data_IF_888056537581
#
_entry.id   IF_888056537581
#
_cell.length_a   1.000
_cell.length_b   1.000
_cell.length_c   1.000
_cell.angle_alpha   90.00
_cell.angle_beta   90.00
_cell.angle_gamma   90.00
#
_symmetry.space_group_name_H-M   'P 1'
#
loop_
_entity.id
_entity.type
_entity.pdbx_description
1 polymer ?
#
# COMPACT_ATOMS: atom_id res chain seq x y z
N UNK A 1 6.05 13.08 -16.41
CA UNK A 1 5.47 13.11 -14.82
C UNK A 1 6.87 12.68 -13.98
N UNK A 2 6.62 12.84 -12.73
CA UNK A 2 7.42 12.08 -11.49
C UNK A 2 7.46 10.61 -11.56
N UNK A 3 8.92 9.97 -11.20
CA UNK A 3 8.37 8.53 -10.79
C UNK A 3 7.52 8.55 -9.75
N UNK A 4 6.99 9.28 -8.82
CA UNK A 4 5.96 9.57 -7.28
C UNK A 4 5.12 9.26 -8.51
N UNK A 5 4.07 10.22 -9.50
CA UNK A 5 3.18 10.15 -10.18
C UNK A 5 2.64 8.52 -11.01
N UNK A 6 3.59 7.89 -11.26
CA UNK A 6 3.91 6.79 -11.85
C UNK A 6 3.58 5.47 -10.70
N UNK A 7 4.45 5.76 -9.40
CA UNK A 7 3.53 4.82 -8.14
C UNK A 7 2.91 5.06 -7.72
N UNK A 8 2.12 6.49 -7.61
CA UNK A 8 0.81 6.51 -7.21
C UNK A 8 0.12 5.99 -8.01
N UNK A 9 -0.05 5.98 -9.61
CA UNK A 9 -0.82 4.89 -10.09
C UNK A 9 -1.03 3.62 -10.22
N UNK A 10 0.45 3.13 -10.54
CA UNK A 10 0.61 1.64 -9.68
C UNK A 10 -0.38 1.43 -8.56
N UNK A 11 0.00 2.13 -7.02
CA UNK A 11 -0.15 1.57 -6.12
C UNK A 11 -2.00 1.63 -6.44
N UNK A 12 -3.05 2.67 -6.66
CA UNK A 12 -4.03 2.80 -7.34
C UNK A 12 -4.72 1.67 -7.75
N UNK A 13 -4.02 1.55 -8.81
CA UNK A 13 -3.93 -0.22 -9.55
C UNK A 13 -4.29 -1.40 -8.84
N UNK A 14 -2.81 -1.48 -8.29
CA UNK A 14 -3.00 -2.79 -7.14
C UNK A 14 -3.61 -2.65 -5.69
N UNK A 15 -4.32 -1.79 -5.36
CA UNK A 15 -5.03 -1.64 -4.20
C UNK A 15 -6.50 -1.30 -4.59
N UNK A 16 -6.68 -0.61 -5.39
CA UNK A 16 -8.32 -0.91 -5.64
C UNK A 16 -8.73 -1.61 -6.56
N UNK A 17 -7.91 -1.54 -8.33
CA UNK A 17 -8.52 -2.16 -9.27
C UNK A 17 -8.43 -4.12 -9.25
N UNK A 18 -7.10 -4.03 -8.81
CA UNK A 18 -6.39 -5.65 -8.76
C UNK A 18 -7.06 -6.42 -7.59
N UNK A 19 -7.40 -5.27 -6.46
CA UNK A 19 -7.88 -6.01 -5.31
C UNK A 19 -9.02 -6.99 -5.22
N UNK A 20 -9.17 -8.34 -5.03
CA UNK A 20 -10.32 -8.68 -5.30
C UNK A 20 -11.11 -9.12 -3.73
N UNK A 21 -12.59 -8.97 -3.72
CA UNK A 21 -13.25 -9.42 -2.78
C UNK A 21 -12.70 -10.12 -1.40
N UNK A 22 -12.18 -11.28 -2.02
CA UNK A 22 -11.21 -12.53 -0.94
C UNK A 22 -10.12 -11.85 -0.71
N UNK A 23 -9.42 -10.77 -1.24
CA UNK A 23 -8.49 -10.25 -0.65
C UNK A 23 -8.84 -9.45 0.94
N UNK A 24 -9.23 -8.52 0.31
CA UNK A 24 -10.49 -7.21 1.13
C UNK A 24 -10.64 -7.73 2.45
N UNK A 25 -11.50 -8.68 2.29
CA UNK A 25 -11.79 -9.81 3.44
C UNK A 25 -11.40 -10.42 4.68
N UNK A 26 -10.02 -11.18 3.97
CA UNK A 26 -9.03 -11.90 4.20
C UNK A 26 -7.76 -11.41 4.55
N UNK A 27 -6.99 -10.43 4.02
CA UNK A 27 -5.95 -9.86 4.36
C UNK A 27 -5.51 -9.98 5.91
N UNK A 28 -5.99 -9.63 6.42
CA UNK A 28 -6.07 -8.90 8.15
C UNK A 28 -5.91 -10.26 9.04
N UNK A 29 -6.58 -11.02 8.30
CA UNK A 29 -6.71 -12.17 9.21
C UNK A 29 -5.79 -13.57 8.99
N UNK A 30 -5.50 -13.36 7.61
CA UNK A 30 -4.51 -14.49 6.52
C UNK A 30 -3.89 -14.36 6.01
N UNK A 31 -2.74 -15.47 5.96
CA UNK A 31 -1.36 -14.42 5.60
C UNK A 31 -1.24 -14.97 3.84
N UNK A 32 -2.26 -16.03 3.30
CA UNK A 32 -2.63 -16.66 1.84
C UNK A 32 -3.10 -15.20 1.07
N UNK A 33 -4.12 -14.58 1.46
CA UNK A 33 -5.17 -13.62 0.74
C UNK A 33 -4.14 -12.49 0.87
N UNK A 34 -3.41 -11.85 1.97
CA UNK A 34 -2.07 -11.01 2.24
C UNK A 34 -1.00 -11.06 1.49
N UNK A 35 -0.66 -12.18 1.40
CA UNK A 35 0.69 -12.66 0.86
C UNK A 35 0.09 -12.12 -0.96
N UNK A 36 -0.39 -13.23 -1.79
CA UNK A 36 -1.22 -13.06 -2.75
C UNK A 36 -1.48 -11.44 -3.43
N UNK A 37 -2.06 -10.65 -1.98
CA UNK A 37 -2.01 -9.04 -2.37
C UNK A 37 -0.56 -8.43 -3.10
N UNK A 38 0.37 -8.78 -1.56
CA UNK A 38 1.05 -7.78 -1.83
C UNK A 38 1.96 -8.27 -3.18
N UNK A 39 2.09 -9.35 -3.47
CA UNK A 39 2.35 -9.78 -4.89
C UNK A 39 2.06 -9.55 -6.05
N UNK A 40 0.16 -8.58 -6.35
CA UNK A 40 -0.19 -8.05 -7.18
C UNK A 40 -0.21 -6.87 -6.85
N UNK A 41 -0.02 -6.33 -6.12
CA UNK A 41 -0.04 -4.99 -5.52
C UNK A 41 1.73 -4.15 -6.28
N UNK A 42 2.82 -5.19 -6.15
CA UNK A 42 4.38 -5.02 -6.13
C UNK A 42 4.14 -5.17 -7.62
N UNK A 43 3.79 -6.06 -8.02
CA UNK A 43 3.94 -6.63 -9.84
C UNK A 43 2.94 -5.20 -10.39
N UNK A 44 1.68 -4.39 -9.95
CA UNK A 44 1.27 -3.70 -10.56
C UNK A 44 2.45 -2.15 -10.49
N UNK A 45 3.12 -1.99 -8.75
CA UNK A 45 3.62 -0.89 -9.53
C UNK A 45 4.88 -0.83 -10.09
N UNK A 46 5.50 -2.33 -10.18
CA UNK A 46 6.81 -2.56 -11.24
C UNK A 46 6.06 -2.41 -12.87
N UNK A 47 5.12 -2.90 -13.02
CA UNK A 47 4.36 -2.59 -14.46
C UNK A 47 4.61 -1.43 -14.91
N UNK A 48 3.95 -0.27 -13.53
CA UNK A 48 3.61 1.47 -14.34
C UNK A 48 4.94 2.23 -13.81
N UNK A 49 5.85 1.44 -13.41
CA UNK A 49 7.12 2.46 -13.14
C UNK A 49 7.59 1.93 -14.58
N UNK A 50 8.15 0.59 -15.05
CA UNK A 50 8.21 0.39 -16.23
C UNK A 50 7.88 1.63 -17.64
N UNK A 51 6.38 1.11 -17.15
CA UNK A 51 5.76 2.28 -18.51
C UNK A 51 6.00 3.81 -18.06
N UNK A 52 7.05 4.15 -17.32
CA UNK A 52 7.25 5.54 -16.92
C UNK A 52 9.01 5.52 -17.13
N UNK A 53 9.12 4.58 -17.89
CA UNK A 53 10.99 4.41 -17.93
C UNK A 53 11.96 4.44 -17.10
N UNK A 54 10.90 3.79 -15.85
CA UNK A 54 12.06 3.66 -14.59
C UNK A 54 11.89 1.93 -14.21
N UNK A 55 13.04 1.58 -14.03
CA UNK A 55 13.07 0.15 -13.20
C UNK A 55 12.94 0.83 -11.77
N UNK A 56 12.54 0.19 -10.77
CA UNK A 56 12.93 -0.53 -9.46
C UNK A 56 13.77 -0.57 -9.02
N UNK A 57 14.46 0.01 -7.80
CA UNK A 57 15.86 -0.69 -7.66
C UNK A 57 15.77 -1.52 -6.55
N UNK A 58 16.22 -2.57 -6.51
CA UNK A 58 15.53 -4.11 -5.84
C UNK A 58 15.75 -3.79 -3.99
N UNK A 59 16.31 -2.60 -3.64
CA UNK A 59 15.94 -1.82 -2.18
C UNK A 59 14.78 -1.49 -2.07
N UNK A 60 13.94 -0.31 -3.31
CA UNK A 60 12.94 -0.27 -3.38
C UNK A 60 11.60 -0.96 -3.24
N UNK A 61 11.87 -2.46 -3.90
CA UNK A 61 10.90 -3.41 -4.45
C UNK A 61 11.23 -4.40 -2.63
N UNK A 62 11.95 -4.23 -2.10
CA UNK A 62 12.05 -4.75 -1.00
C UNK A 62 10.75 -3.81 0.07
N UNK A 63 10.96 -2.70 0.04
CA UNK A 63 10.52 -1.81 1.07
C UNK A 63 9.24 -1.70 0.78
N UNK A 64 8.47 -1.26 -0.63
CA UNK A 64 7.60 -1.80 -0.87
C UNK A 64 6.90 -2.93 -0.77
N UNK A 65 7.13 -4.08 -0.77
CA UNK A 65 6.47 -5.61 -0.61
C UNK A 65 6.54 -5.40 1.36
N UNK A 66 7.30 -5.22 2.04
CA UNK A 66 7.18 -5.82 3.51
C UNK A 66 6.59 -4.08 4.16
N UNK A 67 6.39 -2.82 3.48
CA UNK A 67 6.02 -1.78 4.07
C UNK A 67 4.39 -2.38 4.07
N UNK A 68 3.76 -2.53 2.50
CA UNK A 68 2.64 -2.85 2.57
C UNK A 68 2.38 -4.59 3.60
N UNK A 69 3.06 -5.27 3.21
CA UNK A 69 3.13 -6.35 4.50
C UNK A 69 2.22 -6.60 5.65
N UNK A 70 3.17 -5.34 6.01
CA UNK A 70 3.21 -4.88 7.70
C UNK A 70 1.63 -4.04 7.64
N UNK A 71 1.87 -2.84 6.48
CA UNK A 71 0.17 -1.78 6.73
C UNK A 71 -1.33 -2.87 6.66
N UNK A 72 -1.12 -3.35 5.94
CA UNK A 72 -2.41 -4.14 5.20
C UNK A 72 -2.76 -4.97 6.31
N UNK A 73 -1.58 -5.77 7.53
CA UNK A 73 -2.17 -6.38 8.70
C UNK A 73 -3.07 -5.08 9.73
N UNK A 74 -3.60 -4.34 9.12
CA UNK A 74 -4.10 -2.95 9.80
C UNK A 74 -4.10 -3.19 11.43
N UNK A 75 -3.15 -3.68 11.91
CA UNK A 75 -2.52 -3.72 13.57
C UNK A 75 -2.18 -2.26 13.84
N UNK A 76 -1.56 -1.76 12.83
CA UNK A 76 -0.96 -0.18 13.32
C UNK A 76 -1.46 0.92 12.70
N UNK A 77 -2.62 0.87 11.52
CA UNK A 77 -3.56 1.40 11.39
C UNK A 77 -4.72 2.04 12.28
N UNK A 78 -5.18 -0.08 13.01
CA UNK A 78 -6.09 0.46 14.03
C UNK A 78 -5.48 1.16 15.15
N UNK A 79 -4.47 1.15 15.44
CA UNK A 79 -3.71 1.92 16.62
C UNK A 79 -3.56 2.99 16.99
N UNK A 80 -3.41 3.43 15.98
CA UNK A 80 -3.01 4.80 15.16
C UNK A 80 -4.03 5.58 15.30
N UNK A 81 -5.78 5.74 14.45
CA UNK A 81 -6.62 5.80 14.32
C UNK A 81 -7.17 5.47 15.76
N UNK A 82 -6.98 5.07 16.56
CA UNK A 82 -7.54 4.62 18.21
C UNK A 82 -6.28 5.66 19.22
N UNK A 83 -5.50 5.77 19.13
CA UNK A 83 -4.82 6.13 19.85
C UNK A 83 -3.67 7.59 19.41
N UNK A 84 -3.54 7.85 18.65
CA UNK A 84 -3.26 9.16 17.85
C UNK A 84 -4.76 10.33 17.43
N UNK A 85 -5.15 9.26 16.85
CA UNK A 85 -6.65 9.89 16.18
C UNK A 85 -7.58 10.23 17.26
N UNK A 86 -7.76 9.81 18.00
CA UNK A 86 -8.75 9.46 19.44
C UNK A 86 -10.42 9.40 18.94
N UNK A 87 -10.19 8.59 17.80
CA UNK A 87 -11.89 8.46 16.51
C UNK A 87 -12.20 7.05 17.38
N UNK A 88 -13.64 6.96 17.46
CA UNK A 88 -14.72 7.00 17.93
C UNK A 88 -16.07 5.97 17.19
N UNK A 89 -16.52 5.39 16.94
CA UNK A 89 -17.50 5.07 16.44
C UNK A 89 -17.97 4.86 15.01
N UNK A 90 -18.50 5.30 14.21
CA UNK A 90 -18.75 4.79 12.85
C UNK A 90 -17.81 5.11 11.75
N UNK A 91 -17.57 6.55 11.87
CA UNK A 91 -15.91 7.30 11.24
C UNK A 91 -14.55 6.41 11.60
N UNK A 92 -14.32 5.53 12.31
CA UNK A 92 -13.45 4.79 12.15
C UNK A 92 -13.42 3.88 11.33
N UNK A 93 -14.23 3.05 10.93
CA UNK A 93 -13.96 2.10 9.61
C UNK A 93 -13.39 3.23 8.38
N UNK A 94 -13.99 3.91 8.02
CA UNK A 94 -13.29 4.74 6.62
C UNK A 94 -12.24 5.60 6.87
N UNK A 95 -11.75 5.90 7.94
CA UNK A 95 -10.52 6.81 8.41
C UNK A 95 -9.78 5.50 8.52
N UNK A 96 -9.57 4.70 8.81
CA UNK A 96 -8.93 3.55 8.80
C UNK A 96 -8.26 2.94 7.73
N UNK A 97 -9.48 3.33 6.39
CA UNK A 97 -9.06 3.02 5.06
C UNK A 97 -8.25 4.25 4.60
N UNK A 98 -8.36 5.24 4.96
CA UNK A 98 -7.79 6.95 4.49
C UNK A 98 -6.34 6.90 5.09
N UNK A 99 -6.32 6.12 6.47
CA UNK A 99 -5.04 6.32 6.85
C UNK A 99 -4.05 5.54 6.70
N UNK A 100 -4.44 4.48 6.41
CA UNK A 100 -3.69 3.23 5.47
C UNK A 100 -3.19 3.32 4.51
N UNK A 101 -4.10 4.03 3.26
CA UNK A 101 -3.72 4.66 2.24
C UNK A 101 -2.97 5.88 1.92
N UNK A 102 -2.71 6.91 3.06
CA UNK A 102 -1.85 7.74 3.24
C UNK A 102 -0.44 7.27 3.59
N UNK A 103 -0.20 5.82 4.61
CA UNK A 103 1.32 5.46 4.90
C UNK A 103 1.48 5.20 3.78
N UNK A 104 0.81 4.34 2.87
CA UNK A 104 0.88 3.80 1.78
C UNK A 104 1.71 4.79 0.87
N UNK A 105 1.08 6.12 0.21
CA UNK A 105 1.63 7.22 -0.36
C UNK A 105 2.50 7.20 0.14
N UNK A 106 3.26 7.43 1.36
CA UNK A 106 4.34 8.37 2.10
C UNK A 106 5.58 7.54 1.62
N UNK A 107 5.16 5.67 2.14
CA UNK A 107 6.22 4.87 1.46
C UNK A 107 6.89 5.05 0.00
N UNK A 108 5.33 5.51 -0.65
CA UNK A 108 5.95 5.80 -2.14
C UNK A 108 6.86 7.13 -2.39
N UNK A 109 6.32 7.88 -1.61
CA UNK A 109 7.38 9.36 -1.65
C UNK A 109 8.53 8.66 -1.04
N UNK A 110 8.98 7.88 -0.50
CA UNK A 110 10.26 8.38 0.50
C UNK A 110 10.98 7.56 -0.36
N UNK A 111 9.94 6.55 -0.99
CA UNK A 111 11.11 5.26 -2.60
C UNK A 111 11.23 6.47 -3.22
N UNK A 112 10.47 7.52 -3.82
CA UNK A 112 10.47 8.40 -4.69
C UNK A 112 12.08 9.58 -4.43
N UNK A 113 12.21 9.37 -3.40
CA UNK A 113 12.98 10.74 -2.64
C UNK A 113 14.05 10.03 -2.78
N UNK A 114 14.57 8.82 -1.90
CA UNK A 114 15.78 7.77 -1.81
C UNK A 114 16.56 7.25 -3.24
N UNK A 115 15.43 7.19 -4.01
CA UNK A 115 16.27 6.41 -5.29
C UNK A 115 15.96 7.18 -6.60
N UNK A 116 15.71 8.18 -6.62
CA UNK A 116 15.17 9.02 -7.70
C UNK A 116 15.14 10.48 -7.46
#
# INVERSE_FOLDING_TARGET
MTIFSYLLIGHLIGDFLFQTSWMARLKATKWVPLIVHCIVYTMSLIAVAFLGGGLLPIGAIVLLFFSHLVLDKRLFVAWWVKHVMRTEGQETKWLCIMVDQIFHVIILGVIAHFWF
#
